data_IF_861237812318
#
_entry.id   IF_861237812318
#
_cell.length_a   1.000
_cell.length_b   1.000
_cell.length_c   1.000
_cell.angle_alpha   90.00
_cell.angle_beta   90.00
_cell.angle_gamma   90.00
#
_symmetry.space_group_name_H-M   'P 1'
#
loop_
_entity.id
_entity.type
_entity.pdbx_description
1 polymer ?
#
# COMPACT_ATOMS: atom_id res chain seq x y z
N UNK A 1 36.61 -25.00 -32.20
CA UNK A 1 35.89 -25.65 -31.17
C UNK A 1 36.70 -25.75 -29.62
N UNK A 2 35.44 -25.16 -28.79
CA UNK A 2 35.97 -24.87 -27.28
C UNK A 2 34.99 -25.99 -26.61
N UNK A 3 35.90 -27.40 -26.40
CA UNK A 3 35.09 -28.49 -25.93
C UNK A 3 35.27 -27.93 -24.00
N UNK A 4 33.74 -27.72 -23.95
CA UNK A 4 33.58 -27.88 -22.57
C UNK A 4 33.49 -29.04 -21.32
N UNK A 5 34.35 -29.29 -20.57
CA UNK A 5 34.24 -30.28 -19.81
C UNK A 5 33.38 -30.41 -18.24
N UNK A 6 32.67 -30.90 -18.66
CA UNK A 6 31.81 -31.17 -17.53
C UNK A 6 31.91 -31.58 -16.34
N UNK A 7 32.16 -30.64 -15.07
CA UNK A 7 32.27 -30.90 -13.94
C UNK A 7 31.20 -31.00 -13.15
N UNK A 8 31.29 -32.05 -12.33
CA UNK A 8 29.41 -32.20 -11.19
C UNK A 8 29.39 -31.85 -10.28
N UNK A 9 30.80 -31.01 -10.25
CA UNK A 9 30.81 -30.24 -8.69
C UNK A 9 31.19 -28.72 -8.37
N UNK A 10 30.39 -27.82 -9.87
CA UNK A 10 31.01 -26.57 -9.76
C UNK A 10 30.75 -25.64 -8.40
N UNK A 11 29.69 -26.60 -7.50
CA UNK A 11 29.32 -25.77 -5.92
C UNK A 11 30.42 -25.92 -5.35
N UNK A 12 31.21 -26.64 -5.21
CA UNK A 12 32.38 -27.00 -3.88
C UNK A 12 33.64 -26.20 -4.25
N UNK A 13 34.00 -25.32 -5.48
CA UNK A 13 35.22 -24.93 -5.74
C UNK A 13 35.12 -23.45 -4.91
N UNK A 14 36.84 -23.30 -4.43
CA UNK A 14 36.64 -22.50 -3.87
C UNK A 14 36.26 -20.93 -4.11
N UNK A 15 36.47 -20.65 -5.16
CA UNK A 15 36.11 -19.35 -6.56
C UNK A 15 34.67 -19.25 -6.92
N UNK A 16 33.68 -19.99 -6.77
CA UNK A 16 32.16 -19.97 -6.48
C UNK A 16 31.90 -19.48 -5.45
N UNK A 17 31.21 -18.00 -5.35
CA UNK A 17 30.70 -17.63 -4.58
C UNK A 17 29.02 -18.22 -4.00
N UNK A 18 29.00 -18.99 -3.17
CA UNK A 18 28.52 -19.89 -2.53
C UNK A 18 27.19 -18.25 -2.15
N UNK A 19 26.20 -18.67 -2.87
CA UNK A 19 24.89 -17.85 -2.60
C UNK A 19 24.87 -18.02 -1.14
N UNK A 20 23.94 -16.78 -0.16
CA UNK A 20 23.54 -16.83 1.07
C UNK A 20 22.25 -17.91 0.99
N UNK A 21 22.04 -18.81 2.15
CA UNK A 21 20.66 -18.98 1.70
C UNK A 21 20.25 -18.53 3.01
N UNK A 22 18.96 -17.70 2.69
CA UNK A 22 17.58 -17.14 3.32
C UNK A 22 17.95 -15.85 4.03
N UNK A 23 17.09 -14.76 4.12
CA UNK A 23 16.86 -14.21 2.93
C UNK A 23 18.25 -12.83 3.43
N UNK A 24 18.35 -12.40 2.24
CA UNK A 24 19.65 -11.35 2.13
C UNK A 24 18.75 -10.31 2.49
N UNK A 25 19.51 -9.64 3.51
CA UNK A 25 18.68 -7.94 3.53
C UNK A 25 19.79 -7.27 2.83
N UNK A 26 19.48 -7.12 1.57
CA UNK A 26 20.29 -6.34 0.61
C UNK A 26 19.98 -4.73 1.02
N UNK A 27 20.78 -4.31 1.08
CA UNK A 27 20.92 -2.74 1.57
C UNK A 27 20.20 -1.56 0.42
N UNK A 28 19.16 -2.11 -0.55
CA UNK A 28 18.72 -1.44 -1.49
C UNK A 28 17.21 -2.20 -0.80
N UNK A 29 16.04 -1.57 -1.10
CA UNK A 29 14.27 -2.00 -0.96
C UNK A 29 14.30 -2.80 -1.50
N UNK A 30 13.55 -4.04 -0.80
CA UNK A 30 12.97 -4.71 -1.23
C UNK A 30 11.97 -4.70 -2.44
N UNK A 31 12.33 -5.04 -3.84
CA UNK A 31 11.12 -4.61 -4.84
C UNK A 31 9.48 -4.58 -4.18
N UNK A 32 8.58 -4.17 -4.07
CA UNK A 32 8.04 -4.05 -2.85
C UNK A 32 7.63 -3.60 -1.62
N UNK A 33 8.92 -2.86 -1.20
CA UNK A 33 8.85 -1.99 0.25
C UNK A 33 9.17 -0.72 -0.10
N UNK A 34 8.94 0.00 -1.24
CA UNK A 34 8.30 1.16 -1.07
C UNK A 34 7.58 1.63 -0.25
N UNK A 35 8.27 2.89 0.42
CA UNK A 35 7.89 3.71 1.87
C UNK A 35 6.40 3.28 2.35
N UNK A 36 5.62 3.06 1.18
CA UNK A 36 3.76 3.27 1.49
C UNK A 36 3.59 1.97 1.96
N UNK A 37 3.00 1.88 3.89
CA UNK A 37 2.51 0.85 4.38
C UNK A 37 1.18 1.32 3.31
N UNK A 38 1.14 -0.01 2.87
CA UNK A 38 -0.14 -0.53 2.11
C UNK A 38 -1.29 -0.70 2.99
N UNK A 39 -0.94 -1.21 4.31
CA UNK A 39 -1.75 -1.62 5.39
C UNK A 39 -1.27 -0.61 6.30
N UNK A 40 -2.42 -0.06 7.52
CA UNK A 40 -2.04 0.59 7.94
C UNK A 40 -3.39 0.89 9.05
N UNK A 41 -2.84 1.14 10.90
CA UNK A 41 -4.07 1.00 11.55
C UNK A 41 -5.18 2.02 11.19
N UNK A 42 -6.42 2.01 11.28
CA UNK A 42 -7.24 2.06 10.92
C UNK A 42 -7.23 4.50 11.66
N UNK A 43 -6.63 4.86 12.75
CA UNK A 43 -6.38 5.28 13.30
C UNK A 43 -4.87 6.59 13.09
N UNK A 44 -4.32 5.32 12.69
CA UNK A 44 -2.84 6.03 12.14
C UNK A 44 -2.23 7.12 11.15
N UNK A 45 -3.22 6.75 10.08
CA UNK A 45 -2.31 7.09 8.66
C UNK A 45 -3.26 7.26 7.55
N UNK A 46 -2.68 8.35 6.94
CA UNK A 46 -3.49 8.51 5.56
C UNK A 46 -2.28 7.83 4.29
N UNK A 47 -2.78 7.43 2.93
CA UNK A 47 -2.34 6.57 2.15
C UNK A 47 -1.65 8.05 1.68
N UNK A 48 -0.28 7.68 1.63
CA UNK A 48 0.69 8.28 0.81
C UNK A 48 1.01 8.24 -0.92
N UNK A 49 1.49 9.96 -1.27
CA UNK A 49 0.83 10.06 -2.71
C UNK A 49 2.55 10.43 -2.55
N UNK A 50 3.48 10.09 -4.24
CA UNK A 50 4.23 10.49 -4.65
C UNK A 50 4.10 11.09 -5.75
N UNK A 51 4.55 12.18 -5.77
CA UNK A 51 4.58 13.25 -6.75
C UNK A 51 6.22 13.46 -7.44
N UNK A 52 6.04 12.91 -8.48
CA UNK A 52 7.80 13.23 -9.13
C UNK A 52 8.34 14.28 -9.82
N UNK A 53 7.56 15.38 -10.54
CA UNK A 53 7.43 15.99 -11.30
C UNK A 53 6.77 17.56 -10.78
N UNK A 54 7.09 18.98 -10.49
CA UNK A 54 6.01 20.25 -9.99
C UNK A 54 5.15 19.53 -11.20
N UNK A 55 3.70 20.02 -10.23
CA UNK A 55 2.55 20.27 -11.35
C UNK A 55 1.51 21.57 -11.17
N UNK A 56 1.83 22.44 -12.29
CA UNK A 56 1.30 23.77 -12.23
C UNK A 56 -0.13 23.52 -12.68
N UNK A 57 -1.07 24.16 -12.07
CA UNK A 57 -2.19 24.76 -13.30
C UNK A 57 -2.28 26.23 -13.82
N UNK A 58 -3.29 26.59 -14.23
CA UNK A 58 -3.31 27.42 -15.14
C UNK A 58 -3.24 28.68 -14.18
N UNK A 59 -3.53 28.57 -13.23
CA UNK A 59 -3.79 29.89 -12.55
C UNK A 59 -2.60 30.36 -11.67
N UNK A 60 -1.55 29.53 -12.41
CA UNK A 60 -0.34 29.70 -11.24
C UNK A 60 0.27 28.99 -10.16
N UNK A 61 -0.97 28.48 -9.76
CA UNK A 61 -0.66 27.63 -8.35
C UNK A 61 0.07 26.39 -8.63
N UNK A 62 1.56 26.12 -7.70
CA UNK A 62 1.90 25.03 -8.39
C UNK A 62 2.04 23.88 -6.80
N UNK A 63 2.45 22.84 -7.44
CA UNK A 63 2.03 21.61 -6.63
C UNK A 63 3.85 21.25 -6.38
N UNK A 64 4.50 21.22 -5.40
CA UNK A 64 6.01 21.04 -6.00
C UNK A 64 6.50 19.17 -5.95
N UNK A 65 7.18 18.79 -6.63
CA UNK A 65 7.25 16.99 -6.15
C UNK A 65 7.85 16.85 -4.77
N UNK A 66 7.36 15.81 -4.40
CA UNK A 66 7.50 15.33 -3.09
C UNK A 66 6.57 14.33 -2.64
N UNK A 67 6.85 13.85 -1.26
CA UNK A 67 5.64 13.31 -0.93
C UNK A 67 4.62 13.31 0.13
N UNK A 68 3.53 13.29 -0.23
CA UNK A 68 2.58 13.64 0.50
C UNK A 68 1.67 12.51 1.24
N UNK A 69 0.93 12.94 1.97
CA UNK A 69 -0.12 12.37 3.07
C UNK A 69 -1.31 12.86 2.29
N UNK A 70 -2.24 11.44 1.78
CA UNK A 70 -3.39 11.86 1.01
C UNK A 70 -5.09 11.68 1.58
N UNK A 71 -5.41 13.05 2.41
CA UNK A 71 -6.67 12.60 3.16
C UNK A 71 -8.14 13.13 2.14
N UNK A 72 -8.83 12.31 2.75
CA UNK A 72 -9.90 12.48 2.36
C UNK A 72 -10.79 13.71 3.41
N UNK A 73 -11.88 14.37 2.55
CA UNK A 73 -12.27 15.34 3.87
C UNK A 73 -13.29 14.47 4.45
N UNK A 74 -14.07 14.86 5.70
CA UNK A 74 -15.30 13.71 6.47
C UNK A 74 -16.59 13.85 5.20
N UNK A 75 -16.43 15.33 4.64
CA UNK A 75 -18.28 14.90 3.70
C UNK A 75 -17.65 14.55 2.38
N UNK A 76 -16.50 14.10 1.96
CA UNK A 76 -15.94 13.03 0.97
C UNK A 76 -15.96 13.73 -0.41
N UNK A 77 -16.38 15.20 -0.08
CA UNK A 77 -15.91 16.55 -1.45
C UNK A 77 -14.65 16.64 -1.90
N UNK A 78 -13.57 16.65 -1.08
CA UNK A 78 -12.31 16.99 -1.25
C UNK A 78 -11.19 16.16 -1.04
N UNK A 79 -10.11 15.94 -1.42
CA UNK A 79 -8.47 15.32 -1.59
C UNK A 79 -7.71 16.21 -0.68
N UNK A 80 -7.26 16.27 -0.21
CA UNK A 80 -6.21 17.20 0.66
C UNK A 80 -5.08 16.31 0.66
N UNK A 81 -3.80 17.27 -0.10
CA UNK A 81 -2.56 16.43 0.13
C UNK A 81 -1.88 17.64 1.19
N UNK A 82 -1.39 16.66 2.04
CA UNK A 82 -0.58 17.12 3.32
C UNK A 82 0.90 16.86 3.62
N UNK A 83 1.50 17.61 3.94
CA UNK A 83 3.08 17.74 4.12
C UNK A 83 3.07 18.02 5.53
N UNK A 84 3.83 16.81 6.02
CA UNK A 84 4.65 17.61 7.63
C UNK A 84 3.28 18.37 8.32
N UNK A 85 2.14 17.51 8.22
CA UNK A 85 1.03 18.66 8.42
C UNK A 85 0.56 19.75 7.92
N UNK A 86 1.12 20.17 7.23
CA UNK A 86 0.44 21.49 6.55
C UNK A 86 0.03 20.81 5.20
N UNK A 87 -1.56 21.41 4.76
CA UNK A 87 -2.43 20.83 3.57
C UNK A 87 -1.31 21.64 2.40
N UNK A 88 -1.29 21.06 1.38
CA UNK A 88 -0.55 21.74 0.44
C UNK A 88 -2.07 22.22 -0.61
N UNK A 89 -2.45 21.43 -0.82
CA UNK A 89 -3.39 21.46 -1.97
C UNK A 89 -4.74 21.00 -1.62
N UNK A 90 -5.96 21.46 -2.36
CA UNK A 90 -7.21 21.01 -2.13
C UNK A 90 -7.81 20.23 -3.62
N UNK A 91 -8.40 19.11 -3.33
CA UNK A 91 -8.25 18.66 -4.84
C UNK A 91 -10.00 18.00 -4.98
N UNK A 92 -11.24 18.76 -5.58
CA UNK A 92 -12.29 18.31 -5.54
C UNK A 92 -12.40 16.55 -6.12
N UNK A 93 -13.44 16.35 -5.27
CA UNK A 93 -13.23 14.52 -5.94
C UNK A 93 -14.66 14.57 -6.69
N UNK A 94 -14.61 14.09 -7.73
CA UNK A 94 -15.44 13.74 -9.16
C UNK A 94 -16.40 12.44 -8.38
N UNK A 95 -15.89 11.57 -8.11
CA UNK A 95 -16.40 10.04 -8.40
C UNK A 95 -16.18 9.28 -7.01
N UNK A 96 -17.03 8.85 -6.28
CA UNK A 96 -17.17 7.89 -4.74
C UNK A 96 -17.69 6.43 -5.32
N UNK A 97 -16.72 5.60 -4.69
CA UNK A 97 -17.17 4.37 -4.30
C UNK A 97 -17.28 3.78 -3.12
N UNK A 98 -18.10 3.09 -2.66
CA UNK A 98 -18.33 2.67 -1.26
C UNK A 98 -18.21 1.17 -1.18
N UNK A 99 -17.57 0.27 -0.83
CA UNK A 99 -17.52 -1.56 -1.05
C UNK A 99 -18.57 -1.89 0.33
N UNK A 100 -19.70 -1.80 -0.22
CA UNK A 100 -20.61 -2.84 0.88
C UNK A 100 -20.66 -3.48 1.59
N UNK A 101 -19.40 -4.42 0.49
CA UNK A 101 -19.44 -6.09 -0.07
C UNK A 101 -19.47 -6.82 2.07
N UNK A 102 -18.58 -5.89 2.62
CA UNK A 102 -18.45 -6.63 3.70
C UNK A 102 -19.47 -6.54 4.54
N UNK A 103 -20.59 -5.70 4.25
CA UNK A 103 -21.29 -5.41 5.54
C UNK A 103 -23.02 -6.29 5.25
N UNK A 104 -22.74 -6.95 3.97
CA UNK A 104 -23.90 -7.93 3.11
C UNK A 104 -23.24 -9.40 4.11
N UNK A 105 -22.39 -9.50 4.52
CA UNK A 105 -21.95 -10.57 5.07
C UNK A 105 -22.51 -11.05 5.97
N UNK A 106 -23.58 -10.37 6.54
CA UNK A 106 -24.43 -10.85 8.29
C UNK A 106 -25.58 -12.25 7.99
N UNK A 107 -26.09 -12.02 6.64
CA UNK A 107 -26.76 -13.28 6.52
C UNK A 107 -26.34 -14.71 5.91
N UNK A 108 -25.58 -14.97 5.69
CA UNK A 108 -24.93 -16.44 5.19
C UNK A 108 -23.98 -16.87 6.00
N UNK A 109 -24.30 -18.37 6.14
CA UNK A 109 -23.91 -18.91 7.33
C UNK A 109 -22.70 -19.48 6.79
N UNK A 110 -22.21 -19.80 5.36
CA UNK A 110 -20.99 -20.08 4.90
C UNK A 110 -20.22 -18.69 5.45
N UNK A 111 -20.16 -17.90 5.24
CA UNK A 111 -19.26 -16.82 5.63
C UNK A 111 -18.72 -16.71 7.17
N UNK A 112 -20.02 -16.78 7.59
CA UNK A 112 -19.61 -17.19 9.52
C UNK A 112 -18.72 -18.45 9.39
N UNK A 113 -18.44 -19.46 9.10
CA UNK A 113 -18.11 -20.25 9.12
C UNK A 113 -16.95 -20.08 8.68
N UNK A 114 -16.46 -19.50 7.70
CA UNK A 114 -15.26 -19.16 7.14
C UNK A 114 -14.92 -18.12 8.36
N UNK A 115 -14.94 -16.97 8.62
CA UNK A 115 -14.77 -16.21 9.88
C UNK A 115 -14.46 -16.74 11.26
N UNK A 116 -15.57 -18.27 11.35
CA UNK A 116 -14.96 -18.64 12.98
C UNK A 116 -13.75 -19.63 12.83
N UNK A 117 -13.32 -20.55 11.67
CA UNK A 117 -11.94 -20.99 10.94
C UNK A 117 -10.76 -20.35 11.18
N UNK A 118 -11.15 -18.93 10.52
CA UNK A 118 -10.05 -18.29 10.77
C UNK A 118 -9.53 -17.65 11.97
N UNK A 119 -10.73 -16.85 12.90
CA UNK A 119 -10.27 -16.64 14.27
C UNK A 119 -9.65 -18.04 14.83
N UNK A 120 -10.23 -19.43 14.78
CA UNK A 120 -9.37 -20.55 15.65
C UNK A 120 -8.28 -20.36 15.28
N UNK A 121 -7.92 -20.07 14.02
CA UNK A 121 -6.66 -20.62 13.30
C UNK A 121 -5.21 -19.29 14.12
N UNK A 122 -6.46 -17.79 13.85
CA UNK A 122 -5.67 -16.88 14.78
C UNK A 122 -4.81 -17.18 16.14
N UNK A 123 -6.37 -17.49 16.99
CA UNK A 123 -5.81 -17.83 18.37
C UNK A 123 -4.75 -18.80 18.56
N UNK A 124 -4.35 -20.22 17.59
CA UNK A 124 -3.84 -21.00 17.38
C UNK A 124 -1.79 -20.29 17.49
N UNK A 125 -1.68 -19.65 16.42
CA UNK A 125 -1.20 -18.82 15.82
C UNK A 125 -0.41 -17.70 17.09
N UNK A 126 -1.88 -17.01 17.66
CA UNK A 126 -1.36 -16.05 18.72
C UNK A 126 -0.46 -17.28 20.10
N UNK A 127 -1.13 -18.41 20.49
CA UNK A 127 -0.52 -19.03 21.09
C UNK A 127 0.88 -19.71 21.03
N UNK A 128 0.80 -19.78 19.96
CA UNK A 128 2.05 -20.09 19.64
C UNK A 128 3.82 -19.27 19.64
N UNK A 129 2.91 -18.20 19.38
CA UNK A 129 3.53 -15.99 19.40
C UNK A 129 4.03 -16.06 20.61
N UNK A 130 3.22 -16.43 21.60
CA UNK A 130 3.34 -15.42 22.62
C UNK A 130 4.21 -16.77 23.60
N UNK A 131 4.22 -17.70 23.65
CA UNK A 131 5.46 -18.78 24.02
C UNK A 131 6.69 -18.50 23.50
N UNK A 132 6.72 -17.75 22.39
CA UNK A 132 7.88 -17.16 22.00
C UNK A 132 7.98 -15.93 22.10
N UNK A 133 7.69 -14.89 22.93
CA UNK A 133 7.73 -13.47 23.30
C UNK A 133 7.33 -12.76 22.13
N UNK A 134 6.81 -13.03 21.04
CA UNK A 134 6.49 -12.38 19.23
C UNK A 134 4.99 -11.85 19.93
N UNK A 135 5.25 -10.67 19.21
CA UNK A 135 3.79 -9.85 19.16
C UNK A 135 2.56 -10.63 18.69
N UNK A 136 1.67 -10.52 19.32
CA UNK A 136 0.16 -11.00 19.20
C UNK A 136 -0.17 -10.47 17.96
N UNK A 137 -0.91 -11.50 16.83
CA UNK A 137 -1.74 -11.32 15.55
C UNK A 137 -2.99 -10.78 16.53
N UNK A 138 -3.44 -9.44 16.36
CA UNK A 138 -4.73 -8.91 16.71
C UNK A 138 -5.51 -8.39 15.50
N UNK A 139 -6.58 -9.10 15.29
CA UNK A 139 -7.24 -9.22 13.97
C UNK A 139 -8.01 -7.74 13.78
N UNK A 140 -8.67 -7.31 15.40
CA UNK A 140 -8.72 -6.24 15.71
C UNK A 140 -8.05 -4.70 15.48
N UNK A 141 -7.00 -4.82 15.54
CA UNK A 141 -5.72 -3.89 14.71
C UNK A 141 -5.79 -3.99 13.39
N UNK A 142 -7.22 -4.36 12.42
CA UNK A 142 -7.33 -3.67 11.50
C UNK A 142 -6.27 -3.18 10.70
N UNK A 143 -5.05 -3.52 9.79
CA UNK A 143 -4.21 -3.03 9.34
C UNK A 143 -5.40 -2.98 7.75
N UNK A 144 -5.71 -1.78 7.65
CA UNK A 144 -7.06 -1.49 6.44
C UNK A 144 -5.58 -1.09 5.22
N UNK A 145 -5.93 -2.01 4.02
CA UNK A 145 -5.52 -1.72 2.82
C UNK A 145 -5.62 0.25 2.11
N UNK A 146 -4.24 0.39 2.20
CA UNK A 146 -4.44 2.04 1.80
C UNK A 146 -3.66 2.16 0.67
N UNK A 147 -4.04 2.72 -0.35
CA UNK A 147 -3.13 3.06 -1.47
C UNK A 147 -3.83 4.37 -2.29
N UNK A 148 -2.52 5.29 -2.59
CA UNK A 148 -2.85 6.62 -3.43
C UNK A 148 -1.81 6.34 -4.76
N UNK A 149 -2.30 7.05 -5.73
CA UNK A 149 -1.92 6.79 -6.91
C UNK A 149 -1.81 8.13 -7.89
N UNK A 150 -1.29 8.59 -8.65
CA UNK A 150 -1.48 9.79 -9.54
C UNK A 150 -1.25 9.12 -11.03
N UNK A 151 -1.93 9.61 -12.28
CA UNK A 151 -1.48 9.51 -13.43
C UNK A 151 -2.17 10.18 -14.32
N UNK A 152 -1.41 10.61 -15.13
CA UNK A 152 -1.11 11.79 -15.97
C UNK A 152 -2.45 11.34 -17.25
N UNK A 153 -3.61 12.27 -17.39
CA UNK A 153 -4.09 11.90 -18.58
C UNK A 153 -3.71 12.80 -19.72
N UNK A 154 -3.59 12.29 -21.15
CA UNK A 154 -2.85 13.09 -22.19
C UNK A 154 -4.22 13.63 -23.06
N UNK A 155 -5.22 12.55 -22.84
CA UNK A 155 -6.44 13.31 -23.73
C UNK A 155 -7.26 14.50 -22.47
N UNK A 156 -6.72 14.66 -21.78
CA UNK A 156 -7.72 15.51 -21.29
C UNK A 156 -6.67 16.70 -20.46
N UNK A 157 -5.56 16.33 -20.70
CA UNK A 157 -4.41 17.72 -19.94
C UNK A 157 -5.08 17.45 -18.26
N UNK A 158 -4.93 16.24 -17.97
CA UNK A 158 -5.24 16.32 -16.27
C UNK A 158 -4.70 15.35 -15.95
N UNK A 159 -4.31 15.61 -14.36
CA UNK A 159 -4.15 14.39 -13.19
C UNK A 159 -4.93 13.72 -12.12
N UNK A 160 -5.00 12.68 -12.72
CA UNK A 160 -5.85 11.68 -12.13
C UNK A 160 -5.47 11.26 -11.07
N UNK A 161 -6.12 11.39 -10.01
CA UNK A 161 -5.55 10.74 -8.41
C UNK A 161 -6.59 9.89 -8.18
N UNK A 162 -6.10 9.01 -7.70
CA UNK A 162 -7.00 7.58 -7.18
C UNK A 162 -6.22 7.87 -5.12
N UNK A 163 -7.50 7.49 -4.43
CA UNK A 163 -7.42 7.51 -3.18
C UNK A 163 -8.42 6.23 -3.23
N UNK A 164 -7.64 5.24 -2.33
CA UNK A 164 -8.25 3.98 -1.79
C UNK A 164 -8.00 4.03 -0.15
N UNK A 165 -9.15 3.31 0.70
CA UNK A 165 -8.62 3.01 2.20
C UNK A 165 -10.33 2.19 2.77
N UNK A 166 -9.34 1.13 2.99
CA UNK A 166 -10.41 -0.13 3.66
C UNK A 166 -11.69 -0.13 2.27
N UNK A 167 -12.48 0.36 3.04
CA UNK A 167 -14.05 0.06 2.03
C UNK A 167 -14.37 1.52 1.07
N UNK A 168 -13.24 2.33 1.25
CA UNK A 168 -13.67 3.87 0.31
C UNK A 168 -12.65 4.08 -0.68
N UNK A 169 -13.22 4.10 -1.68
CA UNK A 169 -12.15 4.34 -3.04
C UNK A 169 -12.94 6.13 -3.34
N UNK A 170 -11.72 6.99 -3.54
CA UNK A 170 -12.50 8.19 -4.46
C UNK A 170 -11.39 8.50 -5.39
N UNK A 171 -11.73 9.09 -6.03
CA UNK A 171 -11.48 9.80 -7.81
C UNK A 171 -11.29 11.49 -8.05
N UNK A 172 -10.15 11.97 -7.73
CA UNK A 172 -9.73 13.61 -7.70
C UNK A 172 -9.08 14.15 -9.07
N UNK A 173 -9.14 14.94 -9.31
CA UNK A 173 -8.27 15.45 -10.74
C UNK A 173 -7.91 16.88 -10.42
N UNK A 174 -7.09 17.00 -10.82
CA UNK A 174 -5.86 18.38 -11.01
C UNK A 174 -5.70 18.70 -12.59
N UNK A 175 -6.10 19.66 -12.95
CA UNK A 175 -5.53 20.32 -14.25
C UNK A 175 -4.20 20.83 -14.58
N UNK A 176 -3.50 20.30 -15.34
CA UNK A 176 -2.52 21.03 -15.55
C UNK A 176 -1.97 22.34 -16.53
#
# INVERSE_FOLDING_TARGET
>A
MLEGVYVDNIMMHSETRVYPTEPQITAGLIVGSQSFYKYSLRESTYPTLSIVDEISDAQGNTIPAGHYELALSDDRDFLILIQSRKAIAIIPVFKIDIDMSQYSVVRDNKALRKQKKEAKEIAKTNQKREKKGLPLINKDEDEIYQEASIEYVPKGGYYLIRYERGDVKAWGAIKG
#
